data_IF_886537881177
#
_entry.id   IF_886537881177
#
_cell.length_a   1.000
_cell.length_b   1.000
_cell.length_c   1.000
_cell.angle_alpha   90.00
_cell.angle_beta   90.00
_cell.angle_gamma   90.00
#
_symmetry.space_group_name_H-M   'P 1'
#
loop_
_entity.id
_entity.type
_entity.pdbx_description
1 polymer ?
#
# COMPACT_ATOMS: atom_id res chain seq x y z
N UNK A 1 -3.02 9.20 -2.15
CA UNK A 1 -1.84 8.73 -2.22
C UNK A 1 -1.00 9.65 -1.19
N UNK A 2 0.05 9.18 -1.05
CA UNK A 2 0.78 9.47 -0.27
C UNK A 2 2.06 10.33 -1.09
N UNK A 3 3.34 10.59 -0.49
CA UNK A 3 4.39 11.54 -0.60
C UNK A 3 5.93 10.32 -1.33
N UNK A 4 5.61 9.31 -1.53
CA UNK A 4 6.85 8.49 -2.21
C UNK A 4 6.50 8.03 -3.16
N UNK A 5 7.14 7.42 -4.55
CA UNK A 5 6.99 6.70 -5.62
C UNK A 5 8.55 6.40 -6.16
N UNK A 6 8.56 5.20 -6.84
CA UNK A 6 9.85 5.04 -7.59
C UNK A 6 9.35 5.07 -9.44
N UNK A 7 10.14 6.21 -9.98
CA UNK A 7 9.56 5.79 -11.79
C UNK A 7 11.07 5.50 -12.42
N UNK A 8 10.47 4.62 -13.12
CA UNK A 8 11.83 4.31 -14.16
C UNK A 8 11.33 4.01 -15.52
N UNK A 9 12.36 4.51 -16.65
CA UNK A 9 12.23 4.24 -17.71
C UNK A 9 12.11 2.85 -18.21
N UNK A 10 10.95 2.77 -19.43
CA UNK A 10 11.19 1.61 -20.09
C UNK A 10 11.74 0.50 -20.59
N UNK A 11 12.69 1.05 -21.09
CA UNK A 11 14.03 0.06 -21.48
C UNK A 11 14.73 -0.26 -20.27
N UNK A 12 15.49 -1.73 -21.20
CA UNK A 12 16.21 -2.40 -20.16
C UNK A 12 17.57 -1.26 -19.81
N UNK A 13 18.48 -1.43 -18.94
CA UNK A 13 19.22 -0.12 -18.31
C UNK A 13 18.85 1.23 -18.33
N UNK A 14 17.64 1.27 -18.00
CA UNK A 14 16.90 3.13 -18.35
C UNK A 14 16.80 3.47 -16.41
N UNK A 15 17.26 4.69 -16.33
CA UNK A 15 17.16 5.59 -15.35
C UNK A 15 16.05 5.40 -14.11
N UNK A 16 16.47 5.48 -13.25
CA UNK A 16 15.44 5.48 -11.79
C UNK A 16 15.40 6.95 -10.70
N UNK A 17 14.42 7.45 -11.15
CA UNK A 17 13.99 8.52 -9.91
C UNK A 17 13.57 7.76 -8.57
N UNK A 18 14.00 8.10 -7.32
CA UNK A 18 13.29 7.92 -6.68
C UNK A 18 12.44 9.23 -5.60
N UNK A 19 11.49 9.16 -5.55
CA UNK A 19 10.97 10.93 -4.36
C UNK A 19 10.40 10.31 -2.96
N UNK A 20 10.94 11.15 -2.13
CA UNK A 20 10.26 11.07 -0.98
C UNK A 20 10.23 12.10 -0.70
N UNK A 21 8.96 12.11 0.55
CA UNK A 21 8.61 13.84 1.22
C UNK A 21 8.27 14.44 -0.07
N UNK A 22 7.55 14.12 -1.08
CA UNK A 22 7.36 15.41 -2.43
C UNK A 22 5.77 15.38 -2.55
N UNK A 23 5.42 16.06 -3.12
CA UNK A 23 3.91 16.32 -3.71
C UNK A 23 3.74 15.65 -4.68
N UNK A 24 3.49 14.67 -4.87
CA UNK A 24 3.26 13.77 -6.01
C UNK A 24 2.27 14.06 -7.00
N UNK A 25 1.56 15.40 -6.65
CA UNK A 25 0.45 16.08 -7.83
C UNK A 25 1.27 17.05 -8.85
N UNK A 26 2.69 17.24 -8.15
CA UNK A 26 3.81 18.46 -8.48
C UNK A 26 3.87 18.43 -10.27
N UNK A 27 4.59 19.68 -10.46
CA UNK A 27 4.97 19.58 -11.79
C UNK A 27 6.46 18.62 -12.05
N UNK A 28 7.22 18.72 -10.84
CA UNK A 28 8.59 17.55 -10.97
C UNK A 28 7.29 15.91 -11.45
N UNK A 29 7.11 15.50 -10.90
CA UNK A 29 6.55 14.14 -11.24
C UNK A 29 5.68 14.43 -12.47
N UNK A 30 5.09 15.27 -12.91
CA UNK A 30 4.21 15.04 -14.18
C UNK A 30 5.47 15.24 -14.81
N UNK A 31 7.03 16.16 -15.42
CA UNK A 31 7.50 15.88 -16.10
C UNK A 31 8.19 14.55 -16.47
N UNK A 32 8.36 14.10 -15.27
CA UNK A 32 9.10 12.39 -15.28
C UNK A 32 8.54 11.60 -15.84
N UNK A 33 6.84 11.79 -15.95
CA UNK A 33 5.78 10.81 -16.25
C UNK A 33 5.92 11.39 -18.06
N UNK A 34 5.62 12.34 -18.41
CA UNK A 34 5.62 12.88 -19.30
C UNK A 34 6.55 12.92 -20.62
N UNK A 35 7.95 12.49 -19.86
CA UNK A 35 9.02 12.33 -20.33
C UNK A 35 9.22 10.32 -20.65
N UNK A 36 8.18 9.60 -20.37
CA UNK A 36 8.37 8.23 -20.87
C UNK A 36 8.76 7.57 -19.53
N UNK A 37 8.73 8.33 -18.23
CA UNK A 37 9.29 6.88 -17.20
C UNK A 37 7.52 6.76 -16.58
N UNK A 38 7.52 5.35 -15.76
CA UNK A 38 6.25 4.46 -15.43
C UNK A 38 6.64 4.81 -13.58
N UNK A 39 5.72 4.46 -13.50
CA UNK A 39 5.73 4.37 -11.79
C UNK A 39 5.74 2.93 -11.78
N UNK A 40 6.73 2.50 -10.69
CA UNK A 40 6.98 1.36 -10.51
C UNK A 40 6.53 0.78 -8.78
N UNK A 41 6.98 1.98 -8.09
CA UNK A 41 6.54 1.92 -6.57
C UNK A 41 5.32 2.89 -6.43
N UNK A 42 4.66 3.18 -5.59
CA UNK A 42 3.77 4.11 -5.04
C UNK A 42 3.33 3.72 -3.53
N UNK A 43 3.68 4.54 -3.07
CA UNK A 43 3.23 4.99 -0.92
C UNK A 43 1.52 5.05 -1.46
N UNK A 44 0.48 4.68 -0.75
CA UNK A 44 -0.82 4.48 -0.76
C UNK A 44 -1.16 4.76 0.68
N UNK A 45 -2.43 5.12 0.80
CA UNK A 45 -2.75 5.23 2.46
C UNK A 45 -4.60 5.21 2.21
N UNK A 46 -5.26 3.91 2.84
CA UNK A 46 -6.21 3.09 2.85
C UNK A 46 -7.42 3.75 4.16
N UNK A 47 -8.60 4.24 3.40
CA UNK A 47 -9.26 4.48 4.53
C UNK A 47 -9.36 4.93 6.06
N UNK A 48 -7.85 5.74 5.86
CA UNK A 48 -7.63 5.85 7.35
C UNK A 48 -7.42 4.89 8.74
N UNK A 49 -7.05 3.40 7.72
CA UNK A 49 -6.97 2.22 8.25
C UNK A 49 -5.75 1.43 8.45
N UNK A 50 -5.01 2.47 7.09
CA UNK A 50 -3.60 1.49 6.90
C UNK A 50 -3.14 2.08 5.90
N UNK A 51 -1.34 2.31 5.48
CA UNK A 51 -0.48 2.32 5.09
C UNK A 51 0.61 1.84 4.31
N UNK A 52 0.96 1.52 3.07
CA UNK A 52 1.73 0.70 2.48
C UNK A 52 2.91 1.17 1.11
N UNK A 53 3.10 0.79 0.53
CA UNK A 53 4.01 0.83 -0.59
C UNK A 53 3.53 -0.71 -1.58
N UNK A 54 2.87 0.23 -2.69
CA UNK A 54 2.97 -0.96 -3.92
C UNK A 54 3.97 -1.15 -4.60
N UNK A 55 4.15 -2.06 -5.15
CA UNK A 55 5.43 -2.15 -6.29
C UNK A 55 4.62 -2.82 -7.42
N UNK A 56 4.70 -2.83 -8.91
CA UNK A 56 4.95 -3.15 -9.73
C UNK A 56 4.50 -5.02 -9.73
N UNK A 57 4.61 -5.88 -8.90
CA UNK A 57 4.51 -7.34 -8.74
C UNK A 57 3.82 -7.40 -8.03
N UNK A 58 2.91 -6.19 -7.17
CA UNK A 58 1.53 -6.52 -6.16
C UNK A 58 2.04 -7.21 -4.90
N UNK A 59 3.14 -6.85 -4.78
CA UNK A 59 4.00 -7.07 -3.67
C UNK A 59 3.87 -5.42 -2.57
N UNK A 60 2.84 -5.98 -1.47
CA UNK A 60 2.80 -4.83 -0.52
C UNK A 60 4.01 -5.09 0.48
N UNK A 61 4.61 -3.74 0.95
CA UNK A 61 5.36 -3.19 1.40
C UNK A 61 5.39 -2.03 2.25
N UNK A 62 6.11 -2.63 3.29
CA UNK A 62 5.71 -0.75 4.39
C UNK A 62 4.35 -0.84 5.28
N UNK A 63 4.09 -2.03 5.10
CA UNK A 63 2.31 -2.06 5.84
C UNK A 63 2.86 -1.56 7.44
N UNK A 64 1.53 -0.58 7.60
CA UNK A 64 1.21 0.41 8.78
C UNK A 64 0.01 0.42 8.81
N UNK A 65 -0.63 -0.01 10.18
CA UNK A 65 -2.27 0.15 10.61
C UNK A 65 -1.75 1.39 11.16
N UNK A 66 -3.09 2.11 11.19
CA UNK A 66 -3.05 3.63 11.80
C UNK A 66 -3.38 3.77 12.99
N UNK A 67 -2.68 4.21 14.21
CA UNK A 67 -3.01 4.67 15.22
C UNK A 67 -4.57 3.79 16.13
N UNK A 68 -5.25 4.74 15.60
CA UNK A 68 -6.90 4.36 15.86
C UNK A 68 -7.09 2.83 16.04
N UNK A 69 -6.36 2.39 15.19
CA UNK A 69 -6.89 0.62 15.22
C UNK A 69 -6.00 0.60 15.73
N UNK A 70 -4.90 0.19 16.15
CA UNK A 70 -4.15 -0.03 16.86
C UNK A 70 -4.48 -0.06 18.06
N UNK A 71 -4.96 1.24 18.56
CA UNK A 71 -5.75 1.72 20.15
C UNK A 71 -6.87 0.43 20.59
N UNK A 72 -7.49 0.51 19.07
CA UNK A 72 -8.67 -0.42 19.26
C UNK A 72 -8.20 -2.04 19.27
N UNK A 73 -6.98 -2.67 19.19
CA UNK A 73 -7.24 -3.88 19.14
C UNK A 73 -6.34 -3.62 20.80
N UNK A 74 -5.62 -2.92 21.10
CA UNK A 74 -5.39 -2.94 22.14
C UNK A 74 -6.59 -2.85 23.77
N UNK A 75 -7.04 -2.02 23.30
CA UNK A 75 -8.42 -2.18 24.27
C UNK A 75 -9.31 -3.17 24.10
N UNK A 76 -9.20 -3.87 23.02
CA UNK A 76 -9.98 -5.05 22.92
C UNK A 76 -9.13 -6.41 23.48
N UNK A 77 -7.79 -6.54 24.02
CA UNK A 77 -6.96 -7.52 24.09
C UNK A 77 -6.54 -7.46 25.85
N UNK A 78 -7.15 -6.31 26.48
CA UNK A 78 -6.91 -6.55 27.85
C UNK A 78 -5.30 -6.34 27.97
N UNK A 79 -5.05 -6.87 29.34
CA UNK A 79 -3.92 -6.94 29.99
C UNK A 79 -2.89 -7.91 29.68
N UNK A 80 -3.35 -9.04 29.59
CA UNK A 80 -2.50 -10.16 28.51
C UNK A 80 -2.14 -10.31 27.42
N UNK A 81 -0.76 -10.48 27.35
CA UNK A 81 -0.04 -10.72 26.21
C UNK A 81 -0.78 -11.86 24.91
N UNK A 82 -0.98 -12.49 25.54
CA UNK A 82 -2.40 -13.48 24.29
C UNK A 82 -3.94 -12.73 24.02
N UNK A 83 -4.14 -12.15 24.80
CA UNK A 83 -5.33 -11.18 24.44
C UNK A 83 -4.69 -10.50 23.44
N UNK A 84 -3.76 -9.51 23.58
CA UNK A 84 -3.22 -8.33 23.17
C UNK A 84 -3.38 -9.27 21.44
N UNK A 85 -2.48 -10.29 21.59
CA UNK A 85 -2.28 -10.94 20.07
C UNK A 85 -3.02 -11.38 19.25
N UNK A 86 -4.30 -11.95 20.17
CA UNK A 86 -5.36 -12.14 19.79
C UNK A 86 -6.38 -11.18 18.60
N UNK A 87 -6.24 -10.02 19.77
CA UNK A 87 -7.24 -8.90 19.76
C UNK A 87 -6.60 -8.31 18.16
N UNK A 88 -5.42 -7.99 17.75
CA UNK A 88 -4.77 -7.38 17.07
C UNK A 88 -4.33 -8.05 15.97
N UNK A 89 -4.21 -9.58 15.89
CA UNK A 89 -4.34 -10.21 14.28
C UNK A 89 -6.08 -10.58 14.12
N UNK A 90 -7.03 -10.24 14.60
CA UNK A 90 -8.46 -10.33 14.47
C UNK A 90 -8.91 -9.37 13.78
N UNK A 91 -8.56 -7.96 14.29
CA UNK A 91 -8.52 -6.84 14.07
C UNK A 91 -7.94 -6.70 12.80
N UNK A 92 -6.85 -7.29 12.43
CA UNK A 92 -5.65 -7.23 11.02
C UNK A 92 -6.79 -7.78 10.13
N UNK A 93 -6.82 -8.96 10.29
CA UNK A 93 -7.59 -9.90 9.52
C UNK A 93 -8.93 -9.44 9.11
N UNK A 94 -10.30 -8.94 10.00
CA UNK A 94 -10.83 -8.25 9.87
C UNK A 94 -10.61 -6.66 8.65
N UNK A 95 -9.27 -6.27 9.05
CA UNK A 95 -9.39 -4.62 7.99
C UNK A 95 -8.80 -5.73 6.61
N UNK A 96 -8.41 -6.55 6.42
CA UNK A 96 -7.64 -7.28 5.12
C UNK A 96 -8.84 -7.85 4.40
N UNK A 97 -9.90 -8.25 5.17
CA UNK A 97 -11.23 -8.90 4.52
C UNK A 97 -12.01 -7.59 3.64
N UNK A 98 -11.75 -6.35 3.92
CA UNK A 98 -12.29 -5.53 3.39
C UNK A 98 -11.23 -4.94 2.31
N UNK A 99 -9.82 -4.37 2.68
CA UNK A 99 -8.85 -4.39 1.80
C UNK A 99 -8.47 -4.60 0.80
N UNK A 100 -8.41 -6.02 0.56
CA UNK A 100 -7.56 -7.17 -0.32
C UNK A 100 -8.89 -6.78 -1.34
N UNK A 101 -10.30 -6.81 -1.37
CA UNK A 101 -11.09 -6.61 -2.84
C UNK A 101 -10.80 -5.80 -3.17
N UNK A 102 -11.08 -4.82 -2.16
CA UNK A 102 -11.45 -3.31 -3.03
C UNK A 102 -9.72 -3.14 -3.12
N UNK A 103 -8.28 -3.15 -2.72
CA UNK A 103 -7.38 -2.96 -3.55
C UNK A 103 -7.99 -4.06 -4.91
N UNK A 104 -7.94 -5.22 -5.52
CA UNK A 104 -8.03 -5.73 -6.50
C UNK A 104 -8.91 -5.27 -7.23
N UNK A 105 -10.38 -4.76 -6.99
CA UNK A 105 -11.14 -3.88 -7.69
C UNK A 105 -10.52 -2.84 -8.75
N UNK A 106 -9.90 -1.37 -7.60
CA UNK A 106 -9.21 -1.11 -8.07
C UNK A 106 -8.48 -0.78 -8.75
N UNK A 107 -7.12 -1.58 -8.79
CA UNK A 107 -6.28 -2.67 -10.04
C UNK A 107 -6.78 -3.09 -11.13
N UNK A 108 -7.75 -3.12 -11.19
CA UNK A 108 -8.99 -3.91 -12.60
C UNK A 108 -9.70 -4.86 -12.28
N UNK A 109 -9.29 -5.36 -11.52
CA UNK A 109 -10.10 -6.96 -11.07
C UNK A 109 -9.02 -7.75 -11.18
N UNK A 110 -8.94 -8.65 -10.19
CA UNK A 110 -8.46 -10.31 -10.10
C UNK A 110 -8.42 -10.98 -11.09
N UNK A 111 -7.66 -11.76 -11.56
CA UNK A 111 -7.05 -12.55 -12.74
C UNK A 111 -7.61 -14.11 -11.75
N UNK A 112 -8.68 -14.55 -11.85
CA UNK A 112 -8.85 -15.82 -10.98
C UNK A 112 -8.06 -17.15 -12.17
N UNK A 113 -7.43 -17.60 -11.50
CA UNK A 113 -6.80 -18.51 -12.61
C UNK A 113 -7.62 -19.95 -12.64
N UNK A 114 -8.18 -20.21 -13.80
CA UNK A 114 -8.92 -21.14 -14.28
C UNK A 114 -8.06 -22.44 -13.97
N UNK A 115 -8.75 -23.33 -13.20
CA UNK A 115 -9.07 -24.51 -13.07
C UNK A 115 -9.10 -25.55 -13.97
N UNK A 116 -7.94 -26.92 -14.31
CA UNK A 116 -8.07 -27.61 -14.91
C UNK A 116 -9.02 -28.91 -15.56
#
# INVERSE_FOLDING_TARGET
>A
MLDECELRDTHEDGGIVRCKRQDLTGDEIQLHLSTGKVVTQLSLAWQDKLSFVLDDKLVVKRLKFEDLLQDQAEQDGGDEALGQLDASFTLMMLTFGEFLPELFEALGGEEIPQGI
#
